data_IF_266106512246
#
_entry.id   IF_266106512246
#
_cell.length_a   1.000
_cell.length_b   1.000
_cell.length_c   1.000
_cell.angle_alpha   90.00
_cell.angle_beta   90.00
_cell.angle_gamma   90.00
#
_symmetry.space_group_name_H-M   'P 1'
#
loop_
_entity.id
_entity.type
_entity.pdbx_description
1 polymer ?
#
# COMPACT_ATOMS: atom_id res chain seq x y z
N UNK A 1 7.78 26.17 15.33
CA UNK A 1 7.01 25.02 14.79
C UNK A 1 7.21 23.87 14.22
N UNK A 2 6.60 22.79 15.19
CA UNK A 2 6.54 21.53 14.89
C UNK A 2 5.88 21.34 13.77
N UNK A 3 6.73 20.73 12.89
CA UNK A 3 5.98 19.95 11.87
C UNK A 3 5.08 19.26 12.46
N UNK A 4 3.84 19.25 11.50
CA UNK A 4 2.67 18.33 12.08
C UNK A 4 3.32 16.95 11.22
N UNK A 5 3.34 15.63 12.32
CA UNK A 5 3.99 14.50 12.07
C UNK A 5 2.83 14.38 11.41
N UNK A 6 3.30 13.39 9.87
CA UNK A 6 2.24 12.84 8.78
C UNK A 6 1.58 11.77 9.71
N UNK A 7 0.00 11.80 9.54
CA UNK A 7 -0.43 10.73 10.35
C UNK A 7 -0.33 9.14 9.98
N UNK A 8 -0.05 8.85 8.98
CA UNK A 8 0.90 7.83 8.47
C UNK A 8 2.29 7.39 9.13
N UNK A 9 3.10 7.94 9.30
CA UNK A 9 4.50 8.08 9.90
C UNK A 9 4.40 7.99 11.65
N UNK A 10 3.09 8.27 12.23
CA UNK A 10 2.69 8.10 13.47
C UNK A 10 1.74 6.83 14.10
N UNK A 11 0.62 6.89 12.92
CA UNK A 11 -0.31 5.47 13.47
C UNK A 11 0.44 3.91 12.39
N UNK A 12 0.99 3.80 11.67
CA UNK A 12 1.26 2.68 11.28
C UNK A 12 2.54 1.73 11.82
N UNK A 13 3.48 2.82 12.64
CA UNK A 13 4.56 2.62 13.65
C UNK A 13 3.75 2.08 14.86
N UNK A 14 2.89 1.91 14.97
CA UNK A 14 2.27 1.46 16.59
C UNK A 14 2.12 -0.20 16.59
N UNK A 15 1.89 -0.43 17.98
CA UNK A 15 1.83 -1.83 18.29
C UNK A 15 -0.17 -1.97 18.24
N UNK A 16 -0.56 -1.07 18.10
CA UNK A 16 -2.61 -0.98 18.12
C UNK A 16 -2.56 -1.17 16.77
N UNK A 17 -1.90 -0.44 15.61
CA UNK A 17 -2.06 -0.53 14.28
C UNK A 17 -2.11 -2.33 13.77
N UNK A 18 -1.26 -3.15 14.82
CA UNK A 18 -0.61 -4.34 14.38
C UNK A 18 -1.66 -5.50 15.26
N UNK A 19 -2.28 -4.48 16.17
CA UNK A 19 -3.45 -5.38 16.93
C UNK A 19 -4.79 -5.58 16.00
N UNK A 20 -5.58 -4.34 15.29
CA UNK A 20 -6.23 -3.79 14.51
C UNK A 20 -6.35 -4.67 13.37
N UNK A 21 -5.15 -4.44 12.88
CA UNK A 21 -5.02 -5.39 11.41
C UNK A 21 -4.49 -7.22 11.54
N UNK A 22 -4.05 -7.80 12.90
CA UNK A 22 -4.08 -8.64 13.06
C UNK A 22 -4.57 -10.03 12.38
N UNK A 23 -6.05 -9.72 11.72
CA UNK A 23 -6.62 -10.97 11.10
C UNK A 23 -6.05 -10.45 9.42
N UNK A 24 -5.50 -10.06 9.30
CA UNK A 24 -5.22 -9.55 7.71
C UNK A 24 -4.87 -10.89 7.01
N UNK A 25 -5.52 -11.56 6.30
CA UNK A 25 -5.33 -12.27 5.74
C UNK A 25 -3.96 -13.21 4.76
N UNK A 26 -2.98 -13.73 5.47
CA UNK A 26 -1.89 -13.91 4.40
C UNK A 26 -2.31 -14.79 3.16
N UNK A 27 -3.07 -15.46 3.34
CA UNK A 27 -3.51 -16.80 2.14
C UNK A 27 -4.06 -16.32 1.15
N UNK A 28 -4.53 -14.79 0.97
CA UNK A 28 -5.39 -13.93 0.48
C UNK A 28 -4.28 -12.76 -0.35
N UNK A 29 -3.39 -13.07 0.53
CA UNK A 29 -2.13 -11.84 -0.19
C UNK A 29 -1.62 -12.89 -1.01
N UNK A 30 -1.17 -14.03 -0.72
CA UNK A 30 -0.11 -15.01 -1.06
C UNK A 30 -0.67 -15.32 -2.44
N UNK A 31 -2.01 -15.48 -2.61
CA UNK A 31 -2.59 -15.94 -3.84
C UNK A 31 -2.76 -14.71 -4.35
N UNK A 32 -3.10 -13.65 -4.86
CA UNK A 32 -2.77 -12.00 -5.51
C UNK A 32 -1.06 -11.86 -5.48
N UNK A 33 -0.36 -12.25 -5.28
CA UNK A 33 1.05 -12.72 -5.53
C UNK A 33 1.30 -13.34 -6.34
N UNK A 34 0.84 -14.95 -6.17
CA UNK A 34 0.95 -16.20 -7.62
C UNK A 34 0.49 -15.71 -8.73
N UNK A 35 -1.28 -15.03 -8.75
CA UNK A 35 -1.47 -14.68 -9.68
C UNK A 35 -0.81 -13.65 -10.35
N UNK A 36 -0.45 -12.20 -9.74
CA UNK A 36 0.56 -11.42 -10.68
C UNK A 36 1.42 -12.35 -11.31
N UNK A 37 2.48 -12.33 -10.40
CA UNK A 37 3.35 -13.56 -10.86
C UNK A 37 3.16 -13.91 -12.19
N UNK A 38 2.24 -14.92 -11.83
CA UNK A 38 2.11 -15.70 -13.43
C UNK A 38 1.34 -14.99 -14.32
N UNK A 39 0.57 -14.03 -14.05
CA UNK A 39 -0.16 -12.91 -15.17
C UNK A 39 0.82 -12.37 -15.88
N UNK A 40 2.28 -11.61 -15.16
CA UNK A 40 3.30 -10.76 -15.41
C UNK A 40 4.20 -11.38 -15.91
N UNK A 41 4.12 -13.16 -16.04
CA UNK A 41 5.18 -14.00 -16.61
C UNK A 41 6.34 -13.51 -15.85
N UNK A 42 6.50 -13.05 -14.80
CA UNK A 42 7.47 -13.16 -13.63
C UNK A 42 8.70 -14.44 -13.76
N UNK A 43 10.14 -14.10 -13.82
CA UNK A 43 11.32 -14.47 -13.87
C UNK A 43 11.72 -14.78 -12.38
N UNK A 44 12.38 -15.99 -12.32
CA UNK A 44 13.10 -16.26 -11.11
C UNK A 44 14.71 -15.37 -11.37
N UNK A 45 14.55 -14.45 -9.90
CA UNK A 45 15.71 -13.50 -10.16
C UNK A 45 15.56 -12.32 -10.89
N UNK A 46 14.38 -12.24 -11.12
CA UNK A 46 13.83 -10.85 -10.81
C UNK A 46 14.11 -10.12 -10.05
N UNK A 47 14.49 -9.11 -10.49
CA UNK A 47 14.74 -7.89 -8.70
C UNK A 47 13.49 -6.86 -8.24
N UNK A 48 12.42 -7.11 -7.47
CA UNK A 48 10.93 -6.66 -7.19
C UNK A 48 11.84 -5.98 -6.20
N UNK A 49 10.65 -4.47 -5.64
CA UNK A 49 10.50 -3.22 -4.85
C UNK A 49 9.33 -3.82 -4.56
N UNK A 50 8.77 -3.83 -2.94
CA UNK A 50 8.26 -4.24 -2.74
C UNK A 50 7.60 -2.72 -1.56
N UNK A 51 7.02 -1.88 -2.11
CA UNK A 51 7.21 -0.30 -1.79
C UNK A 51 6.11 -0.08 -0.89
N UNK A 52 6.16 0.42 0.54
CA UNK A 52 4.96 0.56 1.66
C UNK A 52 5.18 -1.20 2.16
N UNK A 53 6.49 -1.74 1.95
CA UNK A 53 6.15 -3.38 2.71
C UNK A 53 6.04 -3.62 4.33
N UNK A 54 5.80 -2.87 4.95
CA UNK A 54 5.32 -3.17 6.58
C UNK A 54 6.38 -4.02 7.08
N UNK A 55 6.03 -4.66 7.37
CA UNK A 55 7.06 -6.13 8.04
C UNK A 55 6.93 -7.03 6.94
N UNK A 56 7.35 -6.77 5.94
CA UNK A 56 7.70 -7.90 5.30
C UNK A 56 6.62 -8.87 4.46
N UNK A 57 5.45 -8.77 4.52
CA UNK A 57 4.71 -10.21 4.12
C UNK A 57 4.80 -10.43 3.27
N UNK A 58 4.71 -9.70 2.25
CA UNK A 58 4.77 -9.77 0.44
C UNK A 58 6.35 -10.16 0.15
N UNK A 59 7.11 -8.98 0.47
CA UNK A 59 8.64 -9.42 0.41
C UNK A 59 9.03 -10.63 0.52
N UNK A 60 8.86 -11.42 1.90
CA UNK A 60 8.85 -12.62 2.39
C UNK A 60 8.57 -13.45 1.21
N UNK A 61 7.36 -13.47 1.03
CA UNK A 61 6.44 -14.63 0.27
C UNK A 61 7.44 -14.19 -1.77
N UNK A 62 7.43 -13.39 -1.79
CA UNK A 62 7.72 -13.12 -3.30
C UNK A 62 9.32 -13.58 -3.30
N UNK A 63 10.48 -13.33 -2.47
CA UNK A 63 11.46 -13.97 -2.19
C UNK A 63 11.65 -15.47 -2.13
N UNK A 64 10.77 -16.26 -1.55
CA UNK A 64 10.43 -17.66 -1.40
C UNK A 64 10.33 -18.29 -2.98
N UNK A 65 9.21 -17.32 -3.76
CA UNK A 65 9.10 -17.62 -5.31
C UNK A 65 10.78 -18.17 -6.08
N UNK A 66 11.62 -17.44 -5.59
CA UNK A 66 13.00 -16.97 -5.95
C UNK A 66 13.45 -15.72 -6.25
N UNK A 67 12.29 -14.65 -6.03
CA UNK A 67 13.09 -13.32 -6.71
C UNK A 67 13.85 -12.79 -5.32
N UNK A 68 14.82 -11.58 -6.03
CA UNK A 68 15.40 -11.03 -5.22
C UNK A 68 14.57 -9.68 -5.21
N UNK A 69 14.39 -9.57 -4.00
CA UNK A 69 13.36 -8.25 -3.05
C UNK A 69 14.42 -7.27 -2.14
N UNK A 70 13.85 -6.68 -2.50
CA UNK A 70 13.73 -5.57 -1.35
C UNK A 70 12.35 -4.56 -1.13
N UNK A 71 11.99 -5.27 0.38
CA UNK A 71 11.33 -4.49 0.48
C UNK A 71 11.47 -2.99 1.51
N UNK A 72 11.09 -2.03 1.15
CA UNK A 72 10.93 -0.84 1.80
C UNK A 72 9.92 0.28 2.49
N UNK A 73 9.86 0.70 3.21
CA UNK A 73 8.90 1.03 4.43
C UNK A 73 9.31 2.59 4.84
N UNK A 74 9.05 3.62 5.30
CA UNK A 74 8.94 4.56 5.88
C UNK A 74 9.24 4.29 7.82
N UNK A 75 8.41 2.87 7.95
CA UNK A 75 7.94 3.02 9.48
C UNK A 75 9.45 1.97 10.00
N UNK A 76 10.41 2.70 10.66
CA UNK A 76 11.74 2.14 10.99
C UNK A 76 11.05 0.84 12.16
N UNK A 77 10.19 0.50 12.83
CA UNK A 77 9.80 -0.51 13.54
C UNK A 77 9.61 -1.55 12.64
N UNK A 78 8.52 -1.10 11.76
CA UNK A 78 8.55 -2.01 11.08
C UNK A 78 9.56 -2.78 9.94
N UNK A 79 10.43 -2.06 9.34
CA UNK A 79 11.30 -2.38 9.20
C UNK A 79 12.46 -3.48 9.58
N UNK A 80 12.97 -2.88 11.32
CA UNK A 80 13.89 -3.88 11.78
C UNK A 80 12.50 -5.54 12.29
N UNK A 81 11.91 -5.14 12.22
CA UNK A 81 10.95 -6.66 12.59
C UNK A 81 11.29 -7.35 11.04
N UNK A 82 11.07 -6.78 10.04
CA UNK A 82 11.41 -7.52 8.62
C UNK A 82 12.36 -7.81 8.29
N UNK A 83 13.70 -7.43 8.88
CA UNK A 83 15.19 -7.51 8.93
C UNK A 83 15.37 -8.84 9.59
N UNK A 84 14.34 -9.54 10.15
CA UNK A 84 14.69 -10.52 10.98
C UNK A 84 14.49 -11.78 9.77
N UNK A 85 13.85 -11.89 8.74
CA UNK A 85 14.13 -12.52 7.74
C UNK A 85 15.33 -12.33 6.19
N UNK A 86 16.11 -11.46 6.55
CA UNK A 86 16.98 -11.08 5.82
C UNK A 86 17.45 -12.33 5.31
N UNK A 87 18.30 -12.33 4.06
CA UNK A 87 19.13 -13.29 3.13
C UNK A 87 19.52 -12.72 2.23
N UNK A 88 20.32 -13.39 1.36
CA UNK A 88 21.12 -13.16 0.33
C UNK A 88 20.41 -12.01 -0.95
N UNK A 89 19.08 -12.38 -0.67
CA UNK A 89 18.78 -12.15 -2.25
C UNK A 89 16.87 -11.47 -1.45
N UNK A 90 17.07 -11.18 -0.49
CA UNK A 90 15.32 -10.08 0.45
C UNK A 90 16.55 -9.35 1.31
N UNK A 91 16.07 -8.16 1.17
CA UNK A 91 16.77 -6.97 2.01
C UNK A 91 15.48 -6.28 2.23
N UNK A 92 15.61 -5.43 3.24
CA UNK A 92 14.74 -4.16 3.82
C UNK A 92 15.63 -2.81 4.68
N UNK A 93 14.74 -2.10 3.91
CA UNK A 93 15.33 -0.05 3.72
C UNK A 93 14.35 0.26 4.20
N UNK A 94 15.17 1.32 5.27
CA UNK A 94 14.08 2.54 5.56
C UNK A 94 14.23 3.90 4.93
N UNK A 95 13.01 3.60 3.97
CA UNK A 95 12.85 4.64 2.66
C UNK A 95 11.40 5.30 2.96
N UNK A 96 11.48 7.08 2.42
CA UNK A 96 10.00 7.79 2.43
C UNK A 96 10.05 7.30 0.21
N UNK A 97 9.09 6.92 0.17
CA UNK A 97 8.85 6.71 -1.42
C UNK A 97 8.57 8.25 -2.41
N UNK A 98 8.93 9.24 -1.49
CA UNK A 98 9.00 10.40 -2.47
C UNK A 98 10.21 11.16 -2.38
N UNK A 99 11.28 10.08 -2.34
CA UNK A 99 12.73 9.93 -2.60
C UNK A 99 13.18 9.22 -3.65
N UNK A 100 13.87 9.23 -4.45
CA UNK A 100 14.38 8.48 -5.55
C UNK A 100 15.28 7.42 -5.15
N UNK A 101 14.64 6.43 -6.36
CA UNK A 101 15.35 4.72 -5.63
C UNK A 101 17.24 4.45 -5.84
N UNK A 102 17.56 4.26 -5.49
CA UNK A 102 19.30 3.89 -6.21
C UNK A 102 19.09 2.91 -7.17
N UNK A 103 18.00 2.39 -7.89
CA UNK A 103 18.60 1.30 -8.59
C UNK A 103 17.48 1.20 -9.00
N UNK A 104 16.94 0.41 -10.60
CA UNK A 104 15.91 0.07 -10.78
C UNK A 104 15.73 -1.66 -11.18
N UNK A 105 14.47 -1.71 -11.17
CA UNK A 105 13.81 -2.86 -10.69
C UNK A 105 12.78 -4.02 -11.94
N UNK A 106 13.01 -5.03 -11.99
CA UNK A 106 12.19 -5.36 -13.07
C UNK A 106 10.53 -5.51 -12.77
N UNK A 107 10.61 -5.06 -11.19
CA UNK A 107 8.79 -5.02 -10.99
C UNK A 107 8.90 -3.83 -9.70
N UNK A 108 7.83 -2.90 -9.61
CA UNK A 108 7.30 -2.71 -8.49
C UNK A 108 6.11 -2.38 -7.46
N UNK A 109 5.84 -2.86 -6.78
CA UNK A 109 4.89 -3.18 -6.09
C UNK A 109 4.12 -1.91 -5.06
N UNK A 110 3.29 -0.99 -5.09
CA UNK A 110 2.48 -0.90 -3.98
C UNK A 110 1.35 -1.22 -3.96
N UNK A 111 1.09 -1.87 -2.78
CA UNK A 111 -0.11 -2.88 -2.61
C UNK A 111 -1.00 -2.54 -1.34
N UNK A 112 -1.96 -2.73 -1.11
CA UNK A 112 -3.07 -2.80 -0.10
C UNK A 112 -3.40 -1.21 0.50
N UNK A 113 -3.45 -0.32 -0.69
CA UNK A 113 -4.02 1.17 -0.60
C UNK A 113 -2.60 1.65 0.33
N UNK A 114 -1.50 1.42 -0.36
CA UNK A 114 -0.63 2.25 0.23
C UNK A 114 -0.03 3.47 -0.63
N UNK A 115 -0.91 4.39 -1.60
CA UNK A 115 -0.82 5.20 -2.63
C UNK A 115 -2.04 6.36 -2.04
N UNK A 116 -1.68 7.44 -1.75
CA UNK A 116 -2.84 8.65 -2.17
C UNK A 116 -2.84 9.17 -0.20
N UNK A 117 -1.91 9.16 0.34
CA UNK A 117 -1.80 9.75 1.63
C UNK A 117 -1.67 10.79 1.99
N UNK A 118 -0.82 12.07 0.53
CA UNK A 118 -0.35 12.84 1.02
C UNK A 118 -1.60 14.02 0.86
N UNK A 119 -1.11 15.08 1.43
CA UNK A 119 -2.50 16.34 1.08
C UNK A 119 -1.85 16.61 -0.21
N UNK A 120 -0.90 16.67 -0.56
CA UNK A 120 -0.57 18.00 -1.83
C UNK A 120 -0.75 16.63 -3.17
N UNK A 121 -1.67 17.25 -4.41
CA UNK A 121 -1.29 16.15 -5.30
C UNK A 121 0.33 15.74 -5.92
N UNK A 122 1.11 16.73 -5.89
CA UNK A 122 2.19 16.50 -6.57
C UNK A 122 3.58 15.80 -5.35
N UNK A 123 2.68 15.47 -4.11
CA UNK A 123 3.95 14.35 -3.28
C UNK A 123 3.27 13.36 -4.01
N UNK A 124 2.08 12.76 -4.52
CA UNK A 124 1.65 11.64 -5.28
C UNK A 124 2.02 11.69 -6.31
N UNK A 125 2.16 12.31 -7.09
CA UNK A 125 2.78 12.52 -8.63
C UNK A 125 4.45 12.53 -8.57
N UNK A 126 4.91 12.75 -7.73
CA UNK A 126 6.41 12.66 -7.34
C UNK A 126 6.57 10.85 -6.82
N UNK A 127 6.31 10.55 -6.28
CA UNK A 127 5.88 8.88 -6.27
C UNK A 127 6.17 8.33 -7.01
N UNK A 128 4.96 8.74 -8.17
CA UNK A 128 4.81 7.92 -9.55
C UNK A 128 5.85 8.36 -10.22
N UNK A 129 6.56 9.72 -10.56
CA UNK A 129 7.56 9.88 -11.11
C UNK A 129 8.92 8.98 -10.59
N UNK A 130 9.03 8.86 -9.22
CA UNK A 130 10.42 7.73 -8.64
C UNK A 130 9.87 6.25 -8.94
N UNK A 131 8.95 5.43 -9.15
CA UNK A 131 8.26 4.82 -9.76
C UNK A 131 8.96 4.27 -10.75
N UNK A 132 8.25 5.12 -11.82
CA UNK A 132 8.37 4.86 -13.07
C UNK A 132 10.19 5.36 -13.22
N UNK A 133 10.43 6.27 -13.08
CA UNK A 133 12.27 6.69 -12.68
C UNK A 133 12.77 5.01 -12.56
N UNK A 134 12.37 4.38 -11.24
CA UNK A 134 12.82 2.99 -10.64
C UNK A 134 13.00 1.70 -11.64
N UNK A 135 12.04 2.38 -12.54
CA UNK A 135 11.77 0.41 -13.72
C UNK A 135 12.91 0.55 -14.78
N UNK A 136 13.76 -0.77 -14.94
CA UNK A 136 13.96 -1.06 -15.87
C UNK A 136 13.35 -0.82 -17.22
N UNK A 137 14.22 -0.61 -18.60
CA UNK A 137 13.29 -0.18 -19.52
C UNK A 137 12.18 -0.74 -19.73
N UNK A 138 12.07 -2.40 -19.18
CA UNK A 138 10.25 -3.70 -19.38
C UNK A 138 9.98 -3.93 -18.24
N UNK A 139 10.25 -2.88 -17.80
CA UNK A 139 9.75 -3.19 -15.97
C UNK A 139 8.44 -2.70 -15.81
N UNK A 140 8.06 -3.31 -14.66
CA UNK A 140 6.17 -2.85 -14.44
C UNK A 140 6.53 -2.55 -13.30
N UNK A 141 5.16 -1.37 -12.90
CA UNK A 141 4.47 -1.04 -11.47
C UNK A 141 3.13 -1.83 -11.81
N UNK A 142 3.11 -2.46 -10.36
CA UNK A 142 1.60 -2.49 -9.78
C UNK A 142 1.30 -1.79 -8.63
N UNK A 143 -0.27 -0.88 -8.71
CA UNK A 143 -0.67 -0.16 -7.34
C UNK A 143 -2.06 -0.32 -7.43
N UNK A 144 -2.21 -1.38 -6.23
CA UNK A 144 -3.19 -1.55 -5.98
C UNK A 144 -4.02 -0.76 -4.68
N UNK A 145 -4.83 -0.35 -5.44
CA UNK A 145 -5.70 0.69 -4.54
C UNK A 145 -7.29 0.31 -4.23
N UNK A 146 -7.75 0.67 -3.38
CA UNK A 146 -9.23 0.47 -2.96
C UNK A 146 -10.02 1.41 -4.30
N UNK A 147 -11.25 0.65 -4.69
CA UNK A 147 -12.07 1.34 -5.60
C UNK A 147 -13.14 2.21 -4.78
N UNK A 148 -12.52 3.60 -4.32
CA UNK A 148 -13.08 4.51 -3.74
C UNK A 148 -14.77 4.67 -3.76
N UNK A 149 -14.83 4.45 -5.16
CA UNK A 149 -16.57 4.74 -5.34
C UNK A 149 -17.30 3.92 -4.35
N UNK A 150 -16.90 2.75 -4.72
CA UNK A 150 -17.45 1.52 -3.98
C UNK A 150 -17.23 1.63 -2.59
N UNK A 151 -16.25 1.62 -1.97
CA UNK A 151 -16.06 2.46 -0.31
C UNK A 151 -17.04 3.25 0.01
N UNK A 152 -17.00 4.27 -0.62
CA UNK A 152 -17.77 5.65 -0.28
C UNK A 152 -19.41 5.29 -0.50
N UNK A 153 -19.69 4.41 -1.12
CA UNK A 153 -21.37 3.82 -2.05
C UNK A 153 -22.21 3.00 -0.63
N UNK A 154 -21.09 2.10 0.33
CA UNK A 154 -20.94 1.29 0.88
C UNK A 154 -20.83 1.23 2.76
N UNK A 155 -19.93 2.68 2.71
CA UNK A 155 -19.26 3.64 4.21
C UNK A 155 -19.82 3.02 5.18
N UNK A 156 -19.52 2.25 6.12
CA UNK A 156 -20.37 2.36 7.30
C UNK A 156 -19.78 3.48 8.34
N UNK A 157 -20.62 3.89 8.91
CA UNK A 157 -20.46 5.39 9.68
C UNK A 157 -19.29 5.18 10.85
N UNK A 158 -19.97 4.06 11.43
CA UNK A 158 -19.19 4.09 12.57
C UNK A 158 -19.39 1.87 12.82
N UNK A 159 -18.64 1.68 13.61
CA UNK A 159 -18.13 0.62 14.00
C UNK A 159 -18.15 0.19 15.15
N UNK A 160 -17.80 -0.61 16.01
CA UNK A 160 -17.02 -1.02 17.58
C UNK A 160 -16.24 -2.69 16.98
N UNK A 161 -15.06 -2.60 17.49
CA UNK A 161 -14.48 -4.13 16.98
C UNK A 161 -13.48 -4.33 18.86
N UNK A 162 -13.60 -5.13 19.21
CA UNK A 162 -12.98 -5.92 20.22
C UNK A 162 -11.80 -6.62 19.83
N UNK A 163 -10.21 -6.20 19.90
CA UNK A 163 -9.22 -7.49 19.59
C UNK A 163 -8.44 -7.19 20.69
N UNK A 164 -8.22 -8.80 20.99
CA UNK A 164 -6.96 -8.39 22.25
C UNK A 164 -7.23 -7.99 23.44
N UNK A 165 -8.29 -7.19 23.74
CA UNK A 165 -9.37 -7.12 24.86
C UNK A 165 -9.22 -5.17 24.72
N UNK A 166 -8.80 -4.97 23.42
CA UNK A 166 -9.09 -3.37 23.24
C UNK A 166 -10.38 -2.88 22.54
N UNK A 167 -11.21 -2.05 22.86
CA UNK A 167 -11.88 -1.68 22.15
C UNK A 167 -12.14 -0.58 20.67
N UNK A 168 -11.81 -0.69 20.02
CA UNK A 168 -11.54 0.36 18.80
C UNK A 168 -12.85 0.89 18.44
N UNK A 169 -13.05 1.90 18.50
CA UNK A 169 -14.54 2.59 18.00
C UNK A 169 -13.83 3.40 17.22
N UNK A 170 -14.46 2.93 15.32
CA UNK A 170 -13.99 3.56 14.72
C UNK A 170 -15.49 4.13 13.85
N UNK A 171 -14.94 5.82 13.33
CA UNK A 171 -15.53 6.81 12.56
C UNK A 171 -15.38 6.64 11.28
N UNK A 172 -16.16 6.43 10.31
CA UNK A 172 -15.82 6.81 8.89
C UNK A 172 -16.02 7.67 8.19
N UNK A 173 -15.81 8.50 7.60
CA UNK A 173 -16.80 9.88 7.24
C UNK A 173 -15.57 10.20 5.71
N UNK A 174 -16.41 11.00 4.82
CA UNK A 174 -15.55 11.62 3.83
C UNK A 174 -15.19 13.32 3.87
N UNK A 175 -14.09 13.57 3.88
CA UNK A 175 -13.77 15.32 3.87
C UNK A 175 -12.76 15.47 3.26
N UNK A 176 -13.25 17.01 2.59
CA UNK A 176 -11.96 17.11 1.49
C UNK A 176 -11.14 16.31 0.50
N UNK A 177 -12.25 15.73 0.11
CA UNK A 177 -11.58 14.64 -0.86
C UNK A 177 -10.61 13.82 -0.27
N UNK A 178 -10.66 13.15 1.25
CA UNK A 178 -10.47 12.16 1.73
C UNK A 178 -11.19 11.51 2.34
N UNK A 179 -11.15 9.77 1.81
CA UNK A 179 -11.53 8.73 2.95
C UNK A 179 -11.09 9.14 4.18
N UNK A 180 -11.72 9.18 5.16
CA UNK A 180 -11.03 9.57 6.76
C UNK A 180 -11.93 8.32 7.63
N UNK A 181 -10.88 7.48 8.45
CA UNK A 181 -10.88 6.59 9.70
C UNK A 181 -10.56 7.35 10.64
N UNK A 182 -11.12 7.13 11.29
CA UNK A 182 -10.93 8.06 12.88
C UNK A 182 -10.93 7.06 14.37
N UNK A 183 -10.05 6.19 14.54
CA UNK A 183 -9.79 5.25 15.29
C UNK A 183 -10.17 5.61 16.80
N UNK A 184 -10.49 5.79 17.58
CA UNK A 184 -10.55 5.78 19.07
C UNK A 184 -10.77 4.52 19.97
N UNK A 185 -10.19 4.85 20.61
CA UNK A 185 -9.76 3.24 21.90
C UNK A 185 -9.28 4.06 23.19
N UNK A 186 -8.84 3.05 24.31
CA UNK A 186 -8.26 3.07 25.39
C UNK A 186 -7.54 1.92 25.67
N UNK A 187 -6.49 1.84 25.86
CA UNK A 187 -5.38 1.36 26.51
C UNK A 187 -4.51 1.64 27.63
N UNK A 188 -3.82 0.81 28.59
CA UNK A 188 -2.82 0.87 29.34
C UNK A 188 -3.25 2.19 30.39
N UNK A 189 -5.21 2.29 30.11
CA UNK A 189 -5.72 3.51 30.96
C UNK A 189 -5.42 5.00 30.46
N UNK A 190 -5.03 5.06 28.97
CA UNK A 190 -4.68 6.31 28.11
C UNK A 190 -5.82 6.01 27.23
N UNK A 191 -6.53 7.50 26.64
CA UNK A 191 -7.37 7.77 25.64
C UNK A 191 -6.18 7.73 24.16
N UNK A 192 -6.81 6.99 23.06
CA UNK A 192 -5.91 6.82 21.87
C UNK A 192 -6.98 7.44 21.08
N UNK A 193 -6.57 8.39 20.31
CA UNK A 193 -7.34 8.76 18.82
C UNK A 193 -6.27 8.82 17.56
N UNK A 194 -6.77 8.28 16.68
CA UNK A 194 -5.98 7.98 15.49
C UNK A 194 -6.80 8.06 14.23
N UNK A 195 -6.18 8.54 13.06
CA UNK A 195 -6.81 8.70 11.51
C UNK A 195 -5.89 7.89 10.75
N UNK A 196 -6.47 7.06 9.96
CA UNK A 196 -6.27 7.48 8.68
C UNK A 196 -7.08 8.07 7.23
N UNK A 197 -5.89 8.35 6.39
CA UNK A 197 -6.79 9.54 5.89
C UNK A 197 -6.00 9.03 4.11
N UNK A 198 -6.80 8.82 3.37
CA UNK A 198 -6.94 8.15 1.87
C UNK A 198 -7.49 8.78 1.00
N UNK A 199 -6.65 9.72 -0.14
CA UNK A 199 -7.26 10.56 -1.00
C UNK A 199 -8.64 9.16 -1.63
N UNK A 200 -9.84 9.96 -2.00
CA UNK A 200 -10.90 9.62 -2.74
C UNK A 200 -10.31 9.86 -4.55
N UNK A 201 -9.55 8.72 -4.74
CA UNK A 201 -8.91 8.89 -6.18
C UNK A 201 -10.16 7.61 -6.96
N UNK A 202 -10.51 8.05 -8.28
CA UNK A 202 -11.10 7.42 -8.67
C UNK A 202 -9.92 6.88 -9.68
N UNK A 203 -10.85 6.08 -10.89
CA UNK A 203 -9.63 5.89 -12.41
C UNK A 203 -9.33 7.36 -13.17
N UNK A 204 -10.14 7.97 -12.94
CA UNK A 204 -9.90 9.53 -13.17
C UNK A 204 -8.90 9.86 -13.30
N UNK A 205 -9.26 10.26 -11.96
CA UNK A 205 -7.94 10.95 -11.02
C UNK A 205 -6.66 10.68 -11.07
N UNK A 206 -6.62 9.41 -10.95
CA UNK A 206 -5.36 8.44 -11.00
C UNK A 206 -4.49 8.52 -12.01
N UNK A 207 -5.27 8.34 -13.86
CA UNK A 207 -5.04 8.37 -14.94
C UNK A 207 -4.49 10.22 -15.21
N UNK A 208 -5.41 10.54 -14.59
CA UNK A 208 -4.41 12.56 -14.82
C UNK A 208 -3.18 12.83 -14.21
N UNK A 209 -3.03 11.94 -13.53
CA UNK A 209 -1.44 11.87 -12.19
C UNK A 209 -0.49 11.00 -13.46
N UNK A 210 -0.90 9.49 -13.80
CA UNK A 210 -0.30 9.09 -14.85
C UNK A 210 0.10 9.69 -15.97
N UNK A 211 -0.91 10.54 -16.44
CA UNK A 211 -0.20 11.46 -17.85
C UNK A 211 0.68 12.37 -17.72
N UNK A 212 0.75 13.07 -16.24
CA UNK A 212 1.53 13.78 -16.07
C UNK A 212 2.71 13.39 -16.08
N UNK A 213 3.36 12.36 -15.94
CA UNK A 213 4.82 11.20 -15.97
C UNK A 213 4.96 10.72 -16.90
N UNK A 214 3.97 10.78 -17.85
CA UNK A 214 4.15 9.52 -19.09
C UNK A 214 3.85 8.21 -18.63
N UNK A 215 3.03 7.92 -17.49
CA UNK A 215 3.09 6.95 -17.09
C UNK A 215 2.17 5.66 -17.66
N UNK A 216 2.12 4.70 -18.59
CA UNK A 216 0.60 3.86 -19.22
C UNK A 216 0.32 3.33 -18.79
N UNK A 217 -0.92 3.46 -18.20
CA UNK A 217 -1.92 2.01 -18.34
C UNK A 217 -1.67 1.01 -19.07
N UNK A 218 -1.30 -0.72 -18.59
CA UNK A 218 -1.25 -1.67 -19.39
C UNK A 218 -2.51 -2.45 -19.20
N UNK A 219 -2.67 -2.89 -18.03
CA UNK A 219 -3.94 -3.19 -17.72
C UNK A 219 -4.65 -2.82 -15.94
N UNK A 220 -5.98 -3.40 -16.38
CA UNK A 220 -6.86 -3.21 -15.11
C UNK A 220 -7.19 -3.83 -14.21
N UNK A 221 -7.03 -4.31 -13.00
CA UNK A 221 -8.04 -5.15 -12.43
C UNK A 221 -9.24 -4.73 -11.57
N UNK A 222 -10.03 -5.50 -10.85
CA UNK A 222 -11.16 -5.35 -9.83
C UNK A 222 -10.85 -5.56 -8.70
N UNK A 223 -10.06 -7.23 -8.60
CA UNK A 223 -9.71 -8.14 -7.45
C UNK A 223 -8.11 -8.52 -7.38
N UNK A 224 -8.57 -9.52 -6.20
CA UNK A 224 -6.99 -10.46 -6.24
C UNK A 224 -7.06 -11.51 -7.39
N UNK A 225 -8.14 -11.68 -8.17
CA UNK A 225 -8.44 -12.81 -8.72
C UNK A 225 -7.86 -12.32 -10.64
N UNK A 226 -7.86 -10.75 -10.41
CA UNK A 226 -7.22 -10.17 -11.64
C UNK A 226 -8.59 -10.37 -12.44
N UNK A 227 -9.52 -10.40 -11.72
CA UNK A 227 -10.83 -9.82 -12.94
C UNK A 227 -10.82 -8.35 -13.13
N UNK A 228 -11.27 -8.13 -14.86
CA UNK A 228 -11.53 -7.06 -15.44
C UNK A 228 -11.95 -5.87 -14.43
N UNK A 229 -11.69 -4.86 -13.70
CA UNK A 229 -12.02 -3.66 -13.64
C UNK A 229 -13.53 -3.33 -13.89
N UNK A 230 -14.59 -3.14 -12.50
CA UNK A 230 -15.81 -2.57 -12.98
C UNK A 230 -15.60 -1.53 -11.84
N UNK A 231 -16.16 0.16 -11.66
CA UNK A 231 -16.28 1.03 -11.16
C UNK A 231 -17.08 0.96 -10.48
N UNK A 232 -18.34 0.51 -10.36
CA UNK A 232 -19.43 -0.08 -9.71
C UNK A 232 -19.54 -1.48 -8.71
N UNK A 233 -18.75 -2.06 -8.97
CA UNK A 233 -18.76 -3.63 -8.67
C UNK A 233 -17.66 -4.11 -7.71
N UNK A 234 -16.34 -3.70 -8.36
CA UNK A 234 -15.03 -4.40 -7.60
C UNK A 234 -14.77 -3.74 -6.93
N UNK A 235 -14.18 -4.70 -6.15
CA UNK A 235 -13.45 -4.30 -4.23
C UNK A 235 -11.92 -3.35 -4.86
N UNK A 236 -11.69 -3.48 -5.70
CA UNK A 236 -10.53 -2.69 -6.15
C UNK A 236 -9.99 -2.00 -7.07
N UNK A 237 -8.61 -0.89 -7.27
CA UNK A 237 -8.49 -0.61 -8.78
C UNK A 237 -6.83 -1.13 -8.48
N UNK A 238 -6.85 -2.00 -9.59
CA UNK A 238 -4.99 -2.75 -9.71
C UNK A 238 -4.77 -2.23 -10.76
N UNK A 239 -3.87 -1.62 -10.28
CA UNK A 239 -3.06 -0.85 -12.19
C UNK A 239 -2.10 -1.37 -12.10
N UNK A 240 -1.58 -2.13 -13.60
CA UNK A 240 -0.44 -2.63 -13.94
C UNK A 240 0.49 -1.42 -15.17
N UNK A 241 1.46 -0.51 -14.73
CA UNK A 241 1.80 -0.03 -15.47
C UNK A 241 3.33 0.12 -15.91
N UNK A 242 3.41 0.72 -16.92
CA UNK A 242 4.77 0.96 -18.10
C UNK A 242 5.23 1.66 -18.93
#
# INVERSE_FOLDING_TARGET
MTKNKEWFASWFDTVYYHILYKHRDDSEAQEFMRNLVSFLNFKKGDFVLDLACGKGRHSIYLNSLGFNVIGADLSKNSIQQAKKFENESLKFIEHDMRNPFTRTYDAILNLFTSFGFFEDDNEDITVLKNIKNGLKSNGVAIIDFMNSKKVIANLIPQESQTIEGITFNITRYVENNFIVKEINFEADGKQYTYFEKVKNLDLAKINAYLNSVNFKIKHIFGDYQLTNFNEETSDRLILVLE
#
